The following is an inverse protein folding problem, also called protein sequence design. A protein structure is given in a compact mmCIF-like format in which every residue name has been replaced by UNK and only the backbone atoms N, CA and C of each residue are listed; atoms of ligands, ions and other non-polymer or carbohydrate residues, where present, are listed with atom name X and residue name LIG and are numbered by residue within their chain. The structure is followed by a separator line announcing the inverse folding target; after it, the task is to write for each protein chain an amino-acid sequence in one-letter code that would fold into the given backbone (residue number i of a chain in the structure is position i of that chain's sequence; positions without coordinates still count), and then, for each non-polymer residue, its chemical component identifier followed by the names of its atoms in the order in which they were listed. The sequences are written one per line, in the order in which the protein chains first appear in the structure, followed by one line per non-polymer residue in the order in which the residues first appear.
data_IF_667489345653
#
_entry.id   IF_667489345653
#
_cell.length_a   1.000
_cell.length_b   1.000
_cell.length_c   1.000
_cell.angle_alpha   90.00
_cell.angle_beta   90.00
_cell.angle_gamma   90.00
#
_symmetry.space_group_name_H-M   'P 1'
#
loop_
_entity.id
_entity.type
_entity.pdbx_description
1 polymer ?
#
# COMPACT_ATOMS: atom_id res chain seq x y z
N UNK A 1 -26.13 -19.91 -63.92
CA UNK A 1 -26.02 -19.44 -62.49
C UNK A 1 -25.16 -20.13 -61.75
N UNK A 2 -23.97 -19.29 -61.76
CA UNK A 2 -22.79 -19.33 -60.84
C UNK A 2 -22.21 -18.33 -60.00
N UNK A 3 -22.87 -16.88 -60.27
CA UNK A 3 -22.05 -15.46 -60.14
C UNK A 3 -22.07 -15.10 -58.79
N UNK A 4 -23.17 -15.64 -58.30
CA UNK A 4 -23.63 -15.25 -56.71
C UNK A 4 -22.63 -15.56 -55.18
N UNK A 5 -22.35 -17.02 -55.54
CA UNK A 5 -21.24 -17.62 -54.19
C UNK A 5 -20.36 -16.93 -53.84
N UNK A 6 -19.87 -15.91 -54.71
CA UNK A 6 -18.53 -15.56 -54.66
C UNK A 6 -18.42 -14.50 -53.63
N UNK A 7 -19.84 -13.42 -53.72
CA UNK A 7 -19.61 -12.17 -53.48
C UNK A 7 -20.27 -12.69 -51.35
N UNK A 8 -20.85 -13.95 -51.04
CA UNK A 8 -21.15 -13.75 -50.23
C UNK A 8 -20.02 -14.26 -49.06
N UNK A 9 -19.32 -14.85 -49.56
CA UNK A 9 -18.32 -15.31 -48.85
C UNK A 9 -17.17 -14.24 -48.35
N UNK A 10 -17.09 -13.69 -49.76
CA UNK A 10 -15.94 -12.19 -49.03
C UNK A 10 -16.75 -11.19 -48.28
N UNK A 11 -18.22 -11.37 -47.81
CA UNK A 11 -19.17 -10.20 -46.97
C UNK A 11 -19.13 -11.10 -45.18
N UNK A 12 -18.89 -12.25 -45.35
CA UNK A 12 -19.15 -13.06 -44.32
C UNK A 12 -17.32 -13.09 -43.90
N UNK A 13 -16.26 -13.07 -44.59
CA UNK A 13 -15.06 -12.72 -44.71
C UNK A 13 -14.58 -11.51 -43.86
N UNK A 14 -14.89 -10.49 -44.85
CA UNK A 14 -15.23 -9.06 -44.43
C UNK A 14 -15.88 -8.84 -42.92
N UNK A 15 -17.26 -9.18 -42.43
CA UNK A 15 -17.52 -8.41 -41.28
C UNK A 15 -16.80 -9.69 -40.20
N UNK A 16 -16.26 -10.54 -40.48
CA UNK A 16 -16.04 -11.49 -39.15
C UNK A 16 -14.56 -10.37 -39.05
N UNK A 17 -13.67 -9.90 -40.03
CA UNK A 17 -12.70 -8.93 -39.87
C UNK A 17 -12.66 -7.86 -39.02
N UNK A 18 -14.11 -7.03 -39.39
CA UNK A 18 -14.62 -6.06 -38.79
C UNK A 18 -15.03 -5.91 -37.61
N UNK A 19 -15.42 -7.43 -37.35
CA UNK A 19 -15.65 -7.38 -35.76
C UNK A 19 -14.60 -7.88 -34.95
N UNK A 20 -13.66 -8.60 -36.01
CA UNK A 20 -12.10 -8.86 -35.04
C UNK A 20 -11.49 -6.92 -34.85
N UNK A 21 -11.24 -5.71 -35.74
CA UNK A 21 -10.80 -4.52 -35.27
C UNK A 21 -11.59 -4.03 -34.43
N UNK A 22 -13.19 -4.59 -33.91
CA UNK A 22 -14.08 -3.44 -33.26
C UNK A 22 -13.73 -4.43 -31.84
N UNK A 23 -13.22 -5.46 -31.79
CA UNK A 23 -12.83 -6.02 -30.64
C UNK A 23 -11.67 -5.95 -30.18
N UNK A 24 -10.40 -5.59 -31.34
CA UNK A 24 -9.16 -5.35 -30.83
C UNK A 24 -9.09 -4.05 -30.20
N UNK A 25 -10.16 -2.80 -31.04
CA UNK A 25 -10.04 -1.05 -30.60
C UNK A 25 -10.77 -1.47 -29.05
N UNK A 26 -11.91 -2.28 -28.87
CA UNK A 26 -12.13 -2.33 -27.37
C UNK A 26 -10.95 -3.36 -26.18
N UNK A 27 -10.22 -3.94 -26.85
CA UNK A 27 -9.43 -4.49 -25.88
C UNK A 27 -8.35 -3.24 -26.08
N UNK A 28 -7.73 -2.68 -26.82
CA UNK A 28 -7.26 -1.84 -26.83
C UNK A 28 -7.84 -0.32 -25.54
N UNK A 29 -8.56 0.36 -25.58
CA UNK A 29 -8.81 1.44 -24.80
C UNK A 29 -8.88 0.61 -23.80
N UNK A 30 -9.75 -0.91 -23.16
CA UNK A 30 -9.61 -1.49 -22.23
C UNK A 30 -8.31 -1.38 -21.12
N UNK A 31 -7.15 -1.89 -22.03
CA UNK A 31 -5.94 -1.81 -21.71
C UNK A 31 -5.28 -0.28 -21.50
N UNK A 32 -5.30 0.71 -21.95
CA UNK A 32 -5.13 1.77 -22.11
C UNK A 32 -6.00 3.14 -20.55
N UNK A 33 -7.23 2.23 -20.51
CA UNK A 33 -7.96 2.66 -19.26
C UNK A 33 -7.26 2.00 -17.94
N UNK A 34 -6.75 0.94 -18.41
CA UNK A 34 -6.43 -0.05 -16.90
C UNK A 34 -4.95 0.46 -16.85
N UNK A 35 -4.40 0.29 -17.50
CA UNK A 35 -3.01 1.58 -17.34
C UNK A 35 -2.66 2.56 -16.71
N UNK A 36 -3.76 2.90 -16.77
CA UNK A 36 -4.23 5.11 -16.37
C UNK A 36 -4.72 4.72 -15.04
N UNK A 37 -5.69 3.64 -14.36
CA UNK A 37 -5.90 3.07 -13.16
C UNK A 37 -4.29 3.21 -12.45
N UNK A 38 -3.96 1.87 -13.00
CA UNK A 38 -2.38 1.24 -12.68
C UNK A 38 -1.29 2.27 -12.02
N UNK A 39 -1.87 3.32 -13.06
CA UNK A 39 -0.42 4.67 -13.19
C UNK A 39 -0.98 5.37 -11.83
N UNK A 40 -1.90 6.01 -11.80
CA UNK A 40 -2.75 7.05 -10.37
C UNK A 40 -2.47 5.99 -9.36
N UNK A 41 -2.75 5.10 -9.25
CA UNK A 41 -2.67 4.06 -7.82
C UNK A 41 -0.98 4.35 -7.39
N UNK A 42 -0.13 4.29 -8.54
CA UNK A 42 1.31 4.23 -8.84
C UNK A 42 1.53 5.47 -8.23
N UNK A 43 1.03 6.47 -8.99
CA UNK A 43 1.11 8.26 -8.31
C UNK A 43 0.72 8.52 -6.62
N UNK A 44 -0.47 8.03 -6.86
CA UNK A 44 -0.67 8.11 -5.08
C UNK A 44 -0.32 7.48 -4.03
N UNK A 45 0.34 6.46 -3.97
CA UNK A 45 1.01 5.33 -3.23
C UNK A 45 1.77 6.61 -2.41
N UNK A 46 1.98 6.69 -0.95
CA UNK A 46 3.12 7.50 -0.66
C UNK A 46 4.21 6.67 -0.13
N UNK A 47 4.96 7.10 -0.97
CA UNK A 47 6.34 6.32 -0.63
C UNK A 47 7.26 6.89 0.36
N UNK A 48 7.39 5.17 1.53
CA UNK A 48 7.96 5.33 2.56
C UNK A 48 9.10 5.61 2.68
N UNK A 49 9.61 7.22 2.77
CA UNK A 49 11.03 7.65 3.45
C UNK A 49 11.90 6.88 4.49
N UNK A 50 12.03 6.08 3.90
CA UNK A 50 13.23 5.16 5.00
C UNK A 50 14.39 5.35 5.52
N UNK A 51 14.99 6.45 5.31
CA UNK A 51 16.03 7.62 6.09
C UNK A 51 14.97 7.69 7.24
N UNK A 52 14.16 8.05 7.33
CA UNK A 52 12.95 8.51 8.35
C UNK A 52 13.19 7.30 9.48
N UNK A 53 12.77 8.06 10.85
CA UNK A 53 12.76 6.91 11.98
C UNK A 53 11.73 6.39 12.12
N UNK A 54 11.55 4.97 12.60
CA UNK A 54 9.98 3.80 13.00
C UNK A 54 10.22 3.75 13.94
N UNK A 55 8.81 4.06 14.88
CA UNK A 55 8.73 3.59 16.22
C UNK A 55 7.87 2.45 16.10
N UNK A 56 8.23 1.14 16.68
CA UNK A 56 8.06 -0.07 16.85
C UNK A 56 6.88 -0.35 18.18
N UNK A 57 5.63 -0.33 17.94
CA UNK A 57 4.57 -0.64 19.09
C UNK A 57 4.36 -2.44 18.55
N UNK A 58 4.84 -2.70 20.28
CA UNK A 58 4.41 -4.58 20.19
C UNK A 58 3.34 -5.43 20.30
N UNK A 59 2.89 -4.41 21.72
CA UNK A 59 1.64 -4.54 22.15
C UNK A 59 2.07 -6.13 22.78
N UNK A 60 3.22 -5.93 23.98
CA UNK A 60 3.28 -6.82 24.64
C UNK A 60 3.74 -8.59 23.77
N UNK A 61 3.66 -8.77 22.56
CA UNK A 61 3.92 -9.44 21.87
C UNK A 61 5.30 -9.56 21.72
N UNK A 62 6.07 -9.79 22.61
CA UNK A 62 7.76 -9.61 22.25
C UNK A 62 8.19 -10.86 21.39
N UNK A 63 7.64 -11.61 21.70
CA UNK A 63 7.82 -12.99 20.74
C UNK A 63 8.10 -12.52 18.98
N UNK A 64 6.96 -11.36 18.57
CA UNK A 64 6.81 -10.85 17.24
C UNK A 64 7.94 -9.89 16.79
N UNK A 65 8.81 -9.70 17.66
CA UNK A 65 9.52 -8.24 17.35
C UNK A 65 10.58 -8.35 16.40
N UNK A 66 11.08 -9.64 16.38
CA UNK A 66 12.22 -10.12 14.97
C UNK A 66 11.60 -9.99 13.75
N UNK A 67 10.15 -10.62 13.58
CA UNK A 67 9.37 -10.76 12.72
C UNK A 67 9.34 -8.90 11.77
N UNK A 68 8.37 -8.60 12.82
CA UNK A 68 8.06 -7.35 12.70
C UNK A 68 9.50 -6.23 12.08
N UNK A 69 10.38 -6.69 12.89
CA UNK A 69 11.56 -5.78 12.07
C UNK A 69 12.29 -6.35 10.81
N UNK A 70 12.09 -7.31 10.47
CA UNK A 70 12.21 -7.85 9.30
C UNK A 70 11.31 -7.50 8.00
N UNK A 71 9.98 -7.04 8.85
CA UNK A 71 9.28 -6.55 7.35
C UNK A 71 9.86 -5.18 7.41
N UNK A 72 9.97 -4.48 8.48
CA UNK A 72 10.50 -2.98 8.11
C UNK A 72 11.98 -3.00 7.38
N UNK A 73 12.60 -3.98 7.67
CA UNK A 73 14.52 -3.71 7.07
C UNK A 73 14.06 -4.25 5.48
N UNK A 74 12.67 -5.10 5.33
CA UNK A 74 12.25 -5.46 3.88
C UNK A 74 12.00 -3.84 3.06
N UNK A 75 11.10 -3.15 3.91
CA UNK A 75 10.85 -1.83 3.63
C UNK A 75 12.00 -0.94 3.48
N UNK A 76 12.42 -1.14 3.65
CA UNK A 76 14.15 -0.20 3.02
C UNK A 76 14.94 0.50 4.71
N UNK A 77 14.07 0.15 5.76
CA UNK A 77 14.38 1.08 7.09
C UNK A 77 15.89 0.46 7.31
N UNK A 78 16.89 0.68 7.74
CA UNK A 78 18.04 0.30 8.83
C UNK A 78 17.65 0.43 10.13
N UNK A 79 18.41 -0.94 10.23
CA UNK A 79 17.89 -1.33 12.00
C UNK A 79 18.25 -0.19 12.88
N UNK A 80 18.91 0.35 12.86
CA UNK A 80 19.52 2.24 13.38
C UNK A 80 17.82 3.37 13.38
N UNK A 81 17.54 2.98 12.53
CA UNK A 81 16.22 3.54 12.18
C UNK A 81 14.63 3.27 13.14
N UNK A 82 14.76 1.49 13.34
CA UNK A 82 13.71 0.86 14.12
C UNK A 82 13.81 1.08 15.50
N UNK A 83 13.18 2.23 16.07
CA UNK A 83 13.45 2.55 17.70
C UNK A 83 11.78 1.87 18.18
N UNK A 84 12.29 1.37 19.15
CA UNK A 84 11.41 0.63 20.23
C UNK A 84 10.52 2.10 20.98
N UNK A 85 9.09 2.32 20.40
CA UNK A 85 8.43 2.95 21.01
C UNK A 85 8.35 2.67 22.60
N UNK A 86 8.29 4.21 23.37
CA UNK A 86 8.08 4.56 24.73
C UNK A 86 6.85 5.44 24.82
N UNK A 87 6.80 5.47 25.72
CA UNK A 87 5.65 6.82 26.53
C UNK A 87 6.42 8.20 26.35
N UNK A 88 7.48 8.14 26.24
CA UNK A 88 7.56 9.66 26.75
C UNK A 88 9.22 9.81 25.57
N UNK A 89 8.78 9.42 24.41
CA UNK A 89 9.83 9.83 23.27
C UNK A 89 8.80 9.26 21.85
N UNK A 90 7.99 10.31 21.57
CA UNK A 90 7.51 10.51 20.27
C UNK A 90 8.31 11.18 19.18
N UNK A 91 8.23 10.54 17.60
CA UNK A 91 9.23 10.63 16.81
C UNK A 91 8.67 12.30 16.22
N UNK A 92 9.07 13.13 15.19
CA UNK A 92 8.78 14.25 14.72
C UNK A 92 7.10 13.79 13.78
N UNK A 93 7.27 15.08 12.84
CA UNK A 93 6.82 15.15 11.86
C UNK A 93 7.13 14.70 10.81
N UNK A 94 6.78 13.80 10.08
CA UNK A 94 7.30 12.71 8.75
C UNK A 94 8.09 11.42 8.76
N UNK A 95 8.00 11.11 10.78
CA UNK A 95 8.60 9.49 11.16
C UNK A 95 7.26 8.74 10.88
N UNK A 96 7.66 7.56 10.67
CA UNK A 96 6.90 6.83 10.89
C UNK A 96 6.59 6.07 12.03
N UNK A 97 5.39 5.35 12.47
CA UNK A 97 4.93 3.91 13.33
C UNK A 97 4.28 2.98 13.05
N UNK A 98 4.98 1.92 13.26
CA UNK A 98 4.84 0.90 12.97
C UNK A 98 4.20 -0.40 14.20
N UNK A 99 3.36 -0.60 13.95
CA UNK A 99 1.95 -1.11 15.04
C UNK A 99 1.81 -2.50 14.96
N UNK A 100 1.69 -3.45 15.83
CA UNK A 100 1.34 -4.75 15.55
C UNK A 100 -0.19 -4.50 15.97
N UNK A 101 -1.11 -4.81 15.27
CA UNK A 101 -2.80 -4.39 14.82
C UNK A 101 -3.45 -5.80 15.00
N UNK A 102 -4.30 -5.51 15.58
CA UNK A 102 -5.12 -6.64 15.68
C UNK A 102 -5.17 -7.23 17.05
N UNK A 103 -4.48 -6.43 18.12
CA UNK A 103 -4.54 -7.10 19.52
C UNK A 103 -5.64 -7.58 19.80
N UNK A 104 -5.57 -9.06 21.36
CA UNK A 104 -3.98 -9.28 21.64
C UNK A 104 -3.27 -10.46 20.96
N UNK A 105 -4.00 -10.55 19.40
CA UNK A 105 -3.30 -11.43 18.50
C UNK A 105 -3.35 -10.87 17.38
N UNK A 106 -2.33 -10.11 17.52
CA UNK A 106 -1.79 -9.37 15.64
C UNK A 106 -1.20 -10.00 15.06
N UNK A 107 -1.78 -10.28 13.81
CA UNK A 107 -1.69 -10.81 12.61
C UNK A 107 -1.04 -10.05 11.54
N UNK A 108 -0.88 -8.61 11.88
CA UNK A 108 -0.38 -7.71 10.31
C UNK A 108 0.78 -6.59 11.37
N UNK A 109 0.86 -5.73 10.79
CA UNK A 109 1.87 -4.49 11.26
C UNK A 109 1.42 -3.49 9.86
N UNK A 110 1.23 -2.59 11.05
CA UNK A 110 0.12 -1.42 10.42
C UNK A 110 0.87 0.01 9.98
N UNK A 111 1.67 0.30 8.85
CA UNK A 111 2.67 1.72 8.99
C UNK A 111 1.83 3.00 8.72
N UNK A 112 1.98 4.03 9.85
CA UNK A 112 1.47 5.37 9.60
C UNK A 112 2.21 6.23 9.80
N UNK A 113 2.36 7.25 8.89
CA UNK A 113 3.15 8.55 8.98
C UNK A 113 2.44 9.32 10.03
N UNK A 114 3.88 10.36 11.19
CA UNK A 114 3.03 11.15 11.83
C UNK A 114 3.07 12.29 10.95
N UNK A 115 1.89 13.09 11.11
CA UNK A 115 1.53 14.20 10.63
C UNK A 115 1.41 15.19 11.24
N UNK A 116 1.69 15.39 12.62
CA UNK A 116 1.30 16.37 13.61
C UNK A 116 1.85 15.88 14.87
N UNK A 117 2.26 16.84 16.14
CA UNK A 117 2.69 16.64 17.19
C UNK A 117 2.33 17.40 17.95
N UNK A 118 1.31 17.44 18.71
CA UNK A 118 1.12 18.34 19.85
C UNK A 118 0.93 18.16 21.21
N UNK A 119 1.76 18.96 21.73
CA UNK A 119 2.26 19.36 23.43
C UNK A 119 0.81 19.08 24.00
N UNK A 120 1.12 17.86 25.27
CA UNK A 120 -0.07 17.45 25.77
C UNK A 120 0.46 16.82 27.15
N UNK A 121 -0.57 16.55 28.30
CA UNK A 121 -0.25 15.54 29.62
C UNK A 121 -0.34 14.02 28.66
N UNK A 122 0.90 13.57 29.78
CA UNK A 122 0.85 12.56 28.92
C UNK A 122 -0.16 11.56 29.45
N UNK A 123 -0.80 10.69 28.99
CA UNK A 123 -1.75 9.93 29.77
C UNK A 123 -1.17 8.85 29.82
N UNK A 124 -2.31 8.17 31.43
CA UNK A 124 -1.61 6.80 31.99
C UNK A 124 -1.57 5.45 30.84
N UNK A 125 -2.32 5.34 29.69
CA UNK A 125 -2.18 4.46 28.76
C UNK A 125 -1.57 4.70 27.19
N UNK A 126 -1.19 6.12 26.55
CA UNK A 126 -0.67 5.97 25.66
C UNK A 126 0.38 7.11 26.08
N UNK A 127 0.55 7.58 27.04
CA UNK A 127 1.69 8.54 27.41
C UNK A 127 1.71 9.56 26.51
N UNK A 128 2.79 10.26 25.77
CA UNK A 128 2.54 11.66 24.93
C UNK A 128 2.08 11.12 23.69
N UNK A 129 1.87 9.68 23.09
CA UNK A 129 1.79 9.22 22.08
C UNK A 129 -0.24 10.03 21.26
N UNK A 130 -0.79 10.12 22.67
CA UNK A 130 -1.84 11.13 22.62
C UNK A 130 -2.02 12.28 21.88
N UNK A 131 -0.96 13.07 21.92
CA UNK A 131 -0.31 14.27 21.16
C UNK A 131 -0.27 14.16 19.87
N UNK A 132 -0.25 12.85 18.90
CA UNK A 132 0.18 12.41 17.70
C UNK A 132 -0.37 11.97 16.92
N UNK A 133 -0.70 12.75 15.64
CA UNK A 133 -1.73 12.76 14.49
C UNK A 133 -0.55 11.77 13.46
N UNK A 134 -1.63 11.23 13.03
CA UNK A 134 -1.08 10.07 11.92
C UNK A 134 -2.09 9.95 11.11
N UNK A 135 -1.55 9.40 9.70
CA UNK A 135 -2.24 9.03 8.44
C UNK A 135 -1.59 7.27 8.22
N UNK A 136 -2.42 6.55 8.12
CA UNK A 136 -2.08 5.34 7.53
C UNK A 136 -1.81 5.28 6.16
N UNK A 137 -0.27 5.11 6.22
CA UNK A 137 0.26 4.47 4.90
C UNK A 137 0.03 3.14 4.59
N UNK A 138 -0.04 2.22 5.05
CA UNK A 138 0.24 0.67 4.73
C UNK A 138 -0.15 -0.46 5.82
N UNK A 139 -0.18 -1.78 5.59
CA UNK A 139 -0.23 -2.65 6.45
C UNK A 139 0.11 -3.94 5.98
N UNK A 140 1.17 -4.41 6.55
CA UNK A 140 1.59 -6.17 5.94
C UNK A 140 1.44 -7.18 6.80
N UNK A 141 1.04 -8.50 6.33
CA UNK A 141 0.57 -9.61 7.36
C UNK A 141 1.99 -10.37 8.02
N UNK A 142 2.20 -10.40 9.22
CA UNK A 142 3.00 -11.22 9.98
C UNK A 142 2.79 -12.86 9.55
N UNK A 143 3.80 -13.56 9.74
CA UNK A 143 3.53 -15.12 9.19
C UNK A 143 3.88 -15.95 10.04
#
# INVERSE_FOLDING_TARGET
MSHEKGKFRLIIERLRFEKFKVLWIIIALGTVFYIGVVMDQIETAVKIDSKKDVYLFLHGRKDLKEEAENILITLGFSKENIIAASSENVGEIGDYMAMLWRPPRPDQIKIQQITDVKDVEPDKMFGLWKGVLKKDIDSFPLK
#
